data_IF_849539278542
#
_entry.id   IF_849539278542
#
_cell.length_a   1.000
_cell.length_b   1.000
_cell.length_c   1.000
_cell.angle_alpha   90.00
_cell.angle_beta   90.00
_cell.angle_gamma   90.00
#
_symmetry.space_group_name_H-M   'P 1'
#
loop_
_entity.id
_entity.type
_entity.pdbx_description
1 polymer ?
#
# COMPACT_ATOMS: atom_id res chain seq x y z
N UNK A 1 -2.13 0.77 3.36
CA UNK A 1 -2.67 1.17 4.99
C UNK A 1 -1.48 0.49 6.00
N UNK A 2 -1.13 1.26 6.68
CA UNK A 2 0.10 0.90 7.79
C UNK A 2 0.16 1.43 8.82
N UNK A 3 0.65 0.62 9.92
CA UNK A 3 0.66 1.30 11.51
C UNK A 3 1.91 2.02 11.72
N UNK A 4 2.06 2.88 12.68
CA UNK A 4 3.19 3.76 12.51
C UNK A 4 4.56 2.67 13.34
N UNK A 5 5.61 3.06 12.78
CA UNK A 5 6.54 2.59 12.73
C UNK A 5 6.97 0.86 12.25
N UNK A 6 6.04 0.55 11.40
CA UNK A 6 5.80 -0.34 10.63
C UNK A 6 7.02 0.25 8.85
N UNK A 7 7.89 -0.83 8.39
CA UNK A 7 8.38 -0.76 6.85
C UNK A 7 7.05 -1.39 6.43
N UNK A 8 7.26 -0.71 5.15
CA UNK A 8 6.45 -0.58 3.86
C UNK A 8 7.15 -0.67 2.42
N UNK A 9 6.95 -1.22 1.76
CA UNK A 9 7.33 -1.40 0.19
C UNK A 9 6.21 -1.11 -0.67
N UNK A 10 6.19 -0.04 -1.38
CA UNK A 10 5.53 0.44 -2.63
C UNK A 10 6.03 0.00 -3.46
N UNK A 11 5.50 -0.80 -4.56
CA UNK A 11 6.13 -1.50 -5.45
C UNK A 11 6.35 -1.24 -6.80
N UNK A 12 7.10 -0.77 -7.35
CA UNK A 12 6.94 0.02 -8.79
C UNK A 12 7.62 -0.68 -10.14
N UNK A 13 6.71 -1.11 -10.93
CA UNK A 13 7.31 -2.12 -12.01
C UNK A 13 7.32 -1.47 -13.20
N UNK A 14 8.40 -0.69 -13.80
CA UNK A 14 8.67 -0.02 -14.64
C UNK A 14 9.38 -1.01 -15.68
N UNK A 15 9.20 -1.38 -17.77
CA UNK A 15 9.87 -1.74 -18.23
C UNK A 15 11.12 -1.32 -18.24
N UNK A 16 12.27 -1.80 -18.02
CA UNK A 16 13.51 -0.91 -18.52
C UNK A 16 13.50 -1.30 -20.00
N UNK A 17 13.97 -0.61 -21.05
CA UNK A 17 14.67 -0.22 -22.25
C UNK A 17 16.16 -0.82 -22.42
N UNK A 18 16.53 -2.71 -23.10
CA UNK A 18 17.69 -3.11 -23.20
C UNK A 18 18.80 -2.20 -24.09
N UNK A 19 18.46 -1.07 -24.59
CA UNK A 19 18.79 -0.16 -25.46
C UNK A 19 19.47 1.06 -25.06
N UNK A 20 18.76 1.41 -23.59
CA UNK A 20 18.98 2.41 -22.78
C UNK A 20 20.13 2.18 -21.39
N UNK A 21 20.99 3.24 -20.77
CA UNK A 21 21.42 2.79 -19.79
C UNK A 21 20.15 2.62 -18.87
N UNK A 22 20.16 2.14 -17.84
CA UNK A 22 19.41 1.47 -16.76
C UNK A 22 19.61 3.43 -15.80
N UNK A 23 20.51 3.69 -15.51
CA UNK A 23 20.62 4.55 -14.61
C UNK A 23 19.72 5.91 -15.19
N UNK A 24 19.15 6.14 -16.45
CA UNK A 24 18.55 7.34 -17.24
C UNK A 24 17.46 6.78 -17.33
N UNK A 25 16.84 5.40 -16.62
CA UNK A 25 15.51 4.92 -16.75
C UNK A 25 14.79 4.81 -15.19
N UNK A 26 15.44 5.26 -14.39
CA UNK A 26 15.17 4.90 -12.92
C UNK A 26 14.13 5.98 -12.67
N UNK A 27 12.51 5.44 -12.22
CA UNK A 27 11.41 6.12 -12.12
C UNK A 27 11.85 6.69 -10.82
N UNK A 28 10.96 8.72 -10.63
CA UNK A 28 11.23 8.86 -9.56
C UNK A 28 9.92 8.69 -9.16
N UNK A 29 9.87 9.04 -7.15
CA UNK A 29 9.17 9.09 -6.33
C UNK A 29 8.82 10.14 -5.89
N UNK A 30 7.51 10.32 -6.04
CA UNK A 30 7.16 11.88 -5.49
C UNK A 30 5.69 11.50 -4.61
N UNK A 31 5.48 12.18 -3.55
CA UNK A 31 4.26 12.47 -3.08
C UNK A 31 3.98 13.87 -2.54
N UNK A 32 2.63 13.54 -2.49
CA UNK A 32 1.10 14.47 -2.14
C UNK A 32 0.91 14.21 -0.86
N UNK A 33 1.26 14.56 0.45
CA UNK A 33 1.26 14.30 2.16
C UNK A 33 -0.33 15.37 2.30
N UNK A 34 -1.01 14.29 3.23
CA UNK A 34 -2.74 14.76 3.31
C UNK A 34 -2.48 16.68 3.74
N UNK A 35 -1.39 17.02 4.60
CA UNK A 35 -1.58 18.44 5.06
C UNK A 35 -0.49 19.09 3.79
N UNK A 36 0.14 18.74 2.71
CA UNK A 36 0.66 19.28 1.85
C UNK A 36 -0.37 19.67 0.67
N UNK A 37 0.24 21.41 0.25
CA UNK A 37 -0.34 21.17 -0.85
C UNK A 37 0.31 21.18 -2.15
N UNK A 38 1.32 21.15 -2.37
CA UNK A 38 2.32 20.31 -3.46
C UNK A 38 2.78 19.29 -4.24
N UNK A 39 2.68 18.29 -4.99
CA UNK A 39 3.87 17.58 -4.99
C UNK A 39 5.06 17.75 -4.69
N UNK A 40 6.02 17.07 -3.63
CA UNK A 40 7.38 16.50 -3.05
C UNK A 40 7.93 15.16 -4.14
N UNK A 41 8.86 15.55 -4.26
CA UNK A 41 10.22 14.42 -4.87
C UNK A 41 10.37 14.25 -3.44
N UNK A 42 10.18 12.83 -3.22
CA UNK A 42 11.30 11.50 -2.39
C UNK A 42 12.60 11.51 -2.87
N UNK A 43 13.07 12.54 -1.66
CA UNK A 43 14.62 12.08 -1.67
C UNK A 43 15.34 10.89 -0.79
N UNK A 44 16.00 9.74 -1.39
CA UNK A 44 16.52 8.81 -0.58
C UNK A 44 17.43 9.11 0.44
N UNK A 45 17.46 8.77 1.78
CA UNK A 45 17.51 9.04 2.89
C UNK A 45 17.90 8.00 3.83
N UNK A 46 17.41 8.44 5.48
CA UNK A 46 17.71 7.23 5.97
C UNK A 46 16.30 6.56 6.57
N UNK A 47 15.08 7.13 6.16
CA UNK A 47 13.64 6.37 6.14
C UNK A 47 13.52 6.18 5.01
N UNK A 48 14.04 6.24 3.91
CA UNK A 48 13.42 6.41 2.16
C UNK A 48 14.41 6.48 1.20
N UNK A 49 14.25 4.37 1.13
CA UNK A 49 14.89 4.02 0.37
C UNK A 49 14.68 3.75 -1.45
N UNK A 50 15.02 3.95 -2.72
CA UNK A 50 14.64 3.46 -3.41
C UNK A 50 15.40 1.93 -4.16
N UNK A 51 14.41 0.96 -4.16
CA UNK A 51 15.49 -0.23 -4.80
C UNK A 51 15.59 -0.51 -6.49
N UNK A 52 16.64 -1.00 -6.84
CA UNK A 52 16.83 -1.25 -8.35
C UNK A 52 16.00 -1.47 -8.98
N UNK A 53 14.54 -2.16 -8.38
CA UNK A 53 13.47 -2.44 -9.20
C UNK A 53 12.70 -1.30 -8.75
N UNK A 54 13.16 0.16 -8.82
CA UNK A 54 12.03 1.05 -8.45
C UNK A 54 10.63 1.43 -7.57
N UNK A 55 11.27 0.10 -7.04
CA UNK A 55 10.53 0.25 -5.65
C UNK A 55 10.04 0.84 -4.46
N UNK A 56 10.03 1.71 -3.77
CA UNK A 56 10.21 2.22 -2.52
C UNK A 56 10.12 1.95 -1.15
N UNK A 57 10.96 1.90 -0.30
CA UNK A 57 10.88 1.11 1.37
C UNK A 57 10.70 2.49 2.17
N UNK A 58 9.56 2.27 2.85
CA UNK A 58 9.76 3.51 3.63
C UNK A 58 9.81 2.66 5.11
N UNK A 59 10.69 3.11 5.68
CA UNK A 59 11.29 2.63 7.35
C UNK A 59 10.47 3.54 8.09
N UNK A 60 10.21 2.88 9.34
CA UNK A 60 9.28 3.59 10.18
C UNK A 60 8.13 4.45 10.31
N UNK A 61 7.33 4.36 9.40
CA UNK A 61 6.34 4.88 8.75
C UNK A 61 6.14 5.71 9.79
N UNK A 62 5.65 6.87 10.13
CA UNK A 62 4.93 8.07 10.65
C UNK A 62 3.40 8.48 10.21
N UNK A 63 3.04 8.57 10.99
CA UNK A 63 1.09 9.58 10.51
C UNK A 63 1.24 10.13 9.61
N UNK A 64 2.15 11.15 9.76
CA UNK A 64 2.69 12.06 9.04
C UNK A 64 2.94 11.79 7.28
N UNK A 65 3.25 10.50 7.27
CA UNK A 65 3.97 10.30 6.01
C UNK A 65 2.55 9.41 4.72
N UNK A 66 1.32 9.57 5.62
CA UNK A 66 -0.46 9.60 4.40
C UNK A 66 -0.21 10.06 3.99
N UNK A 67 -0.42 10.04 2.48
CA UNK A 67 -0.91 10.63 1.35
C UNK A 67 -0.67 9.87 0.10
N UNK A 68 -0.42 10.75 -0.50
CA UNK A 68 -0.92 10.06 -1.71
C UNK A 68 0.87 9.71 -2.60
N UNK A 69 1.41 8.93 -3.17
CA UNK A 69 2.51 8.29 -3.55
C UNK A 69 2.51 7.80 -5.10
N UNK A 70 3.47 8.16 -6.07
CA UNK A 70 3.91 8.29 -7.14
C UNK A 70 5.11 7.91 -7.48
N UNK A 71 4.76 6.74 -8.35
CA UNK A 71 5.98 6.61 -8.88
C UNK A 71 6.00 6.95 -10.50
N UNK A 72 6.80 8.02 -10.96
CA UNK A 72 7.07 8.39 -12.55
C UNK A 72 7.71 7.60 -13.16
N UNK A 73 7.44 7.70 -14.66
CA UNK A 73 8.65 7.06 -15.24
C UNK A 73 9.00 7.81 -16.77
N UNK A 74 9.74 8.52 -16.81
CA UNK A 74 9.54 9.38 -18.52
C UNK A 74 8.21 10.20 -18.38
N UNK A 75 7.61 10.92 -17.46
CA UNK A 75 6.42 11.65 -17.21
C UNK A 75 4.81 10.78 -16.99
N UNK A 76 5.27 9.55 -16.98
CA UNK A 76 3.71 8.56 -16.87
C UNK A 76 3.91 8.02 -15.70
N UNK A 77 2.76 8.00 -14.85
CA UNK A 77 2.48 7.17 -13.48
C UNK A 77 2.27 6.02 -14.16
N UNK A 78 3.44 4.95 -13.51
CA UNK A 78 3.81 3.76 -14.01
C UNK A 78 2.75 3.07 -12.53
N UNK A 79 2.59 3.99 -11.24
CA UNK A 79 2.01 3.13 -10.28
C UNK A 79 1.73 4.92 -9.22
N UNK A 80 0.44 4.21 -8.23
CA UNK A 80 -0.21 4.86 -7.28
C UNK A 80 -0.42 4.43 -6.14
N UNK A 81 0.02 4.78 -5.14
CA UNK A 81 -0.56 4.38 -3.81
C UNK A 81 -0.95 5.57 -3.20
N UNK A 82 -2.42 5.25 -2.50
CA UNK A 82 -3.00 5.86 -0.89
C UNK A 82 -2.16 5.16 -0.04
N UNK A 83 -1.72 5.99 0.54
CA UNK A 83 -0.97 5.47 1.95
C UNK A 83 -1.64 6.04 3.27
N UNK A 84 -2.53 4.97 3.76
CA UNK A 84 -3.38 5.59 5.08
C UNK A 84 -2.23 5.05 6.29
N UNK A 85 -1.94 5.53 7.47
CA UNK A 85 -1.23 5.19 8.37
C UNK A 85 -1.65 5.40 9.51
N UNK A 86 -2.26 4.46 10.73
CA UNK A 86 -2.59 4.65 11.88
C UNK A 86 -1.80 4.42 12.99
N UNK A 87 -2.17 4.96 14.25
CA UNK A 87 -1.04 5.25 15.46
C UNK A 87 -0.75 3.32 16.17
N UNK A 88 -2.56 2.60 16.03
CA UNK A 88 -2.62 1.54 16.78
C UNK A 88 -3.27 0.80 15.87
N UNK A 89 -2.75 -0.85 15.87
CA UNK A 89 -3.61 -1.64 15.20
C UNK A 89 -4.54 -1.77 15.84
N UNK A 90 -5.80 -1.50 15.08
CA UNK A 90 -7.65 -2.00 15.30
C UNK A 90 -8.08 -2.97 14.19
N UNK A 91 -7.06 -3.90 13.73
CA UNK A 91 -7.61 -4.41 12.81
C UNK A 91 -7.50 -6.13 13.72
N UNK A 92 -8.81 -6.69 13.23
CA UNK A 92 -9.41 -7.41 13.92
C UNK A 92 -8.45 -9.04 12.69
N UNK A 93 -7.18 -9.23 13.40
CA UNK A 93 -6.64 -10.59 12.51
C UNK A 93 -7.05 -11.89 12.51
N UNK A 94 -7.80 -12.85 11.17
CA UNK A 94 -8.60 -13.49 11.18
C UNK A 94 -8.11 -14.80 10.52
N UNK A 95 -8.05 -16.06 11.51
CA UNK A 95 -7.08 -17.18 10.64
C UNK A 95 -8.23 -18.17 10.54
N UNK A 96 -8.52 -17.89 9.06
CA UNK A 96 -9.54 -19.31 8.69
C UNK A 96 -9.39 -20.98 9.76
N UNK A 97 -10.15 -21.24 10.20
CA UNK A 97 -10.86 -22.42 10.43
C UNK A 97 -10.39 -21.96 12.13
N UNK A 98 -9.97 -21.50 12.45
CA UNK A 98 -10.01 -20.87 13.96
C UNK A 98 -11.30 -19.35 14.26
N UNK A 99 -11.09 -18.83 13.19
CA UNK A 99 -11.75 -17.59 13.31
C UNK A 99 -12.85 -16.95 12.32
N UNK A 100 -14.16 -16.97 12.09
CA UNK A 100 -15.39 -16.22 11.39
C UNK A 100 -14.77 -14.72 11.25
N UNK A 101 -14.77 -14.18 9.78
CA UNK A 101 -15.19 -13.19 9.50
C UNK A 101 -17.08 -12.71 10.04
N UNK A 102 -16.92 -10.99 10.35
CA UNK A 102 -18.15 -10.50 10.65
C UNK A 102 -18.91 -10.75 9.46
N UNK A 103 -20.44 -11.21 9.90
CA UNK A 103 -20.97 -11.41 9.22
C UNK A 103 -21.53 -9.83 8.24
N UNK A 104 -22.52 -9.67 7.44
CA UNK A 104 -22.99 -8.66 6.89
C UNK A 104 -24.29 -8.23 7.78
N UNK A 105 -24.07 -7.00 8.48
CA UNK A 105 -25.61 -6.42 9.09
C UNK A 105 -26.25 -5.54 8.04
N UNK A 106 -27.75 -5.95 8.27
CA UNK A 106 -28.74 -5.20 7.39
C UNK A 106 -29.58 -4.35 8.76
N UNK A 107 -29.15 -2.91 9.30
CA UNK A 107 -30.22 -2.26 9.51
C UNK A 107 -31.18 -1.67 9.21
N UNK A 108 -32.35 -2.51 8.73
CA UNK A 108 -33.31 -2.26 8.25
C UNK A 108 -34.33 -0.86 8.25
N UNK A 109 -34.59 -0.42 9.97
CA UNK A 109 -34.99 0.93 10.05
C UNK A 109 -34.04 1.84 9.74
N UNK A 110 -33.44 2.11 9.39
CA UNK A 110 -32.22 2.84 9.56
C UNK A 110 -31.85 2.93 7.88
N UNK A 111 -32.26 1.95 6.72
CA UNK A 111 -32.15 1.66 5.42
C UNK A 111 -30.18 1.05 5.36
N UNK A 112 -29.48 0.75 6.57
CA UNK A 112 -28.37 0.62 6.20
C UNK A 112 -27.65 -0.46 6.15
N UNK A 113 -26.55 -0.99 5.43
CA UNK A 113 -26.20 -2.09 5.41
C UNK A 113 -24.25 -2.10 6.01
N UNK A 114 -24.54 -2.50 6.62
CA UNK A 114 -22.76 -3.00 7.30
C UNK A 114 -22.22 -3.92 6.52
N UNK A 115 -21.15 -4.13 5.93
CA UNK A 115 -20.58 -5.42 5.51
C UNK A 115 -18.91 -5.27 5.39
N UNK A 116 -18.02 -6.08 4.73
CA UNK A 116 -16.86 -5.84 4.71
C UNK A 116 -16.50 -5.99 3.20
N UNK A 117 -15.57 -4.79 2.88
CA UNK A 117 -15.07 -4.61 1.40
C UNK A 117 -13.86 -5.32 1.82
N UNK A 118 -13.98 -6.26 1.10
CA UNK A 118 -12.78 -7.12 0.49
C UNK A 118 -11.53 -6.70 -0.10
N UNK A 119 -10.48 -6.38 -0.41
CA UNK A 119 -9.53 -6.63 -1.09
C UNK A 119 -9.24 -8.19 -2.08
N UNK A 120 -8.79 -7.77 -2.93
CA UNK A 120 -7.80 -9.02 -3.30
C UNK A 120 -6.82 -9.75 -2.99
N UNK A 121 -6.33 -11.17 -2.60
CA UNK A 121 -5.61 -11.91 -1.99
C UNK A 121 -4.11 -11.33 -2.53
N UNK A 122 -3.10 -11.31 -1.89
CA UNK A 122 -2.15 -11.36 -1.95
C UNK A 122 -1.45 -12.34 -2.92
N UNK A 123 -0.21 -12.22 -3.38
CA UNK A 123 0.66 -13.00 -3.99
C UNK A 123 0.68 -14.14 -2.75
N UNK A 124 0.90 -15.44 -3.28
CA UNK A 124 1.51 -16.63 -2.41
C UNK A 124 2.92 -15.98 -2.05
N UNK A 125 3.38 -16.11 -0.51
CA UNK A 125 4.58 -15.68 -0.39
C UNK A 125 5.43 -16.35 -0.77
N UNK A 126 5.46 -18.29 -1.09
CA UNK A 126 6.49 -19.20 -1.80
C UNK A 126 6.01 -19.72 -2.88
N UNK A 127 6.53 -19.80 -4.00
CA UNK A 127 6.71 -20.63 -4.96
C UNK A 127 6.49 -22.32 -5.18
N UNK A 128 5.67 -22.83 -5.65
CA UNK A 128 6.00 -24.19 -6.23
C UNK A 128 5.84 -25.29 -4.69
N UNK A 129 5.53 -24.01 -3.78
CA UNK A 129 5.17 -25.07 -2.06
C UNK A 129 4.15 -24.46 -1.31
N UNK A 130 3.96 -25.35 -0.18
CA UNK A 130 2.69 -24.70 0.59
C UNK A 130 3.22 -23.23 1.73
N UNK A 131 2.48 -22.49 0.93
CA UNK A 131 2.81 -21.16 1.51
C UNK A 131 1.83 -20.31 2.13
N UNK A 132 1.70 -19.03 2.43
CA UNK A 132 0.72 -18.13 2.95
C UNK A 132 0.05 -16.98 1.97
N UNK A 133 -1.35 -16.63 2.16
CA UNK A 133 -1.83 -15.41 1.21
C UNK A 133 -3.05 -14.59 2.34
N UNK A 134 -2.67 -13.15 2.22
CA UNK A 134 -3.47 -12.49 2.85
C UNK A 134 -4.13 -11.38 2.17
N UNK A 135 -5.35 -11.16 2.62
CA UNK A 135 -6.38 -10.17 2.32
C UNK A 135 -6.54 -9.32 2.87
N UNK A 136 -6.83 -7.78 3.01
CA UNK A 136 -7.32 -7.03 3.98
C UNK A 136 -8.93 -6.73 4.02
N UNK A 137 -9.63 -6.28 4.73
CA UNK A 137 -10.87 -5.71 4.91
C UNK A 137 -11.35 -4.56 5.20
N UNK A 138 -12.32 -3.82 4.48
CA UNK A 138 -12.37 -2.71 5.39
C UNK A 138 -13.90 -2.94 5.78
N UNK A 139 -14.27 -2.39 6.87
CA UNK A 139 -15.86 -2.23 7.40
C UNK A 139 -16.13 -1.25 6.60
N UNK A 140 -17.27 -1.36 6.25
CA UNK A 140 -17.81 -0.65 4.99
C UNK A 140 -19.86 -0.44 5.47
N UNK A 141 -20.07 1.13 5.24
CA UNK A 141 -21.19 1.17 5.82
C UNK A 141 -21.81 2.04 4.76
N UNK A 142 -23.21 1.24 4.31
CA UNK A 142 -24.05 1.95 2.62
C UNK A 142 -25.57 2.20 3.14
#
# INVERSE_FOLDING_TARGET
MAIEGETIVLTCRVCYRPDVAQMSQRAVWQVLKHEDTALEVIVPGDRHEVKQDNSLTINSVDVNDAGQYFCVDDRDYAAVYQLDVFLTDHRKHIKPGQDVPQEDVYLINRNLHVFTMWATWSDCNTCDRSGQRTRVGQCTVK
#
